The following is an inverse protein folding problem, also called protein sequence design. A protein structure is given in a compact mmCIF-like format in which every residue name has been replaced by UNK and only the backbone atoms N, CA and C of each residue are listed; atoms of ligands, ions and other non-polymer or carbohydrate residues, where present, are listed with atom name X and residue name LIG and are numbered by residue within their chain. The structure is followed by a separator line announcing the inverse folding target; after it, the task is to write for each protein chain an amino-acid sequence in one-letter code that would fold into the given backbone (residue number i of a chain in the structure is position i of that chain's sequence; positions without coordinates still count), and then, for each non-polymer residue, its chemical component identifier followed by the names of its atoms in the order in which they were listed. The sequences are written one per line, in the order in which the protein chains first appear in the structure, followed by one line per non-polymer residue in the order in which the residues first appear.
data_IF_041951184540
#
_entry.id   IF_041951184540
#
_cell.length_a   1.000
_cell.length_b   1.000
_cell.length_c   1.000
_cell.angle_alpha   90.00
_cell.angle_beta   90.00
_cell.angle_gamma   90.00
#
_symmetry.space_group_name_H-M   'P 1'
#
loop_
_entity.id
_entity.type
_entity.pdbx_description
1 polymer ?
#
# COMPACT_ATOMS: atom_id res chain seq x y z
N UNK A 1 -2.82 14.01 -22.86
CA UNK A 1 -3.26 14.02 -22.65
C UNK A 1 -2.86 13.70 -22.22
N UNK A 2 -2.97 13.41 -21.76
CA UNK A 2 -2.69 13.10 -21.06
C UNK A 2 -1.94 12.89 -20.56
N UNK A 3 -1.29 12.41 -21.00
CA UNK A 3 0.26 12.37 -19.73
C UNK A 3 -0.32 12.12 -18.58
N UNK A 4 -0.91 12.99 -17.70
CA UNK A 4 -0.97 13.33 -16.86
C UNK A 4 -1.67 12.14 -16.30
N UNK A 5 -2.06 11.24 -16.91
CA UNK A 5 -2.47 10.04 -16.29
C UNK A 5 -1.40 9.38 -16.09
N UNK A 6 -0.53 9.24 -16.80
CA UNK A 6 0.67 8.62 -16.81
C UNK A 6 1.59 9.19 -14.82
N UNK A 7 1.90 10.20 -14.80
CA UNK A 7 1.94 11.00 -13.76
C UNK A 7 1.23 10.19 -12.70
N UNK A 8 0.07 10.45 -12.83
CA UNK A 8 -0.93 10.34 -11.85
C UNK A 8 -0.25 8.46 -11.14
N UNK A 9 -0.20 7.39 -12.19
CA UNK A 9 -0.36 6.28 -12.19
C UNK A 9 2.04 6.54 -11.63
N UNK A 10 2.09 7.21 -11.74
CA UNK A 10 4.21 7.36 -11.13
C UNK A 10 4.14 7.48 -10.41
N UNK A 11 3.22 8.32 -9.88
CA UNK A 11 3.16 8.68 -7.94
C UNK A 11 2.56 8.18 -7.52
N UNK A 12 2.31 7.45 -7.43
CA UNK A 12 0.98 6.55 -6.50
C UNK A 12 1.07 6.33 -5.57
N UNK A 13 0.03 7.14 -4.74
CA UNK A 13 -0.13 6.02 -4.09
C UNK A 13 -1.53 4.92 -4.33
N UNK A 14 -0.68 3.96 -4.41
CA UNK A 14 -1.72 3.17 -5.75
C UNK A 14 -1.91 2.32 -4.01
N UNK A 15 -1.05 2.29 -2.53
CA UNK A 15 -1.33 1.52 -1.57
C UNK A 15 -1.59 2.26 -0.57
N UNK A 16 -2.40 2.01 0.33
CA UNK A 16 -2.68 2.27 1.64
C UNK A 16 -1.94 1.42 3.06
N UNK A 17 -0.98 0.81 2.43
CA UNK A 17 -0.32 0.65 3.90
C UNK A 17 0.13 1.14 4.86
N UNK A 18 0.25 2.36 4.87
CA UNK A 18 0.80 3.23 5.95
C UNK A 18 -0.24 3.48 6.58
N UNK A 19 -1.36 3.91 6.12
CA UNK A 19 -2.65 4.18 6.66
C UNK A 19 -2.96 3.23 7.57
N UNK A 20 -3.23 1.90 6.91
CA UNK A 20 -3.69 0.90 7.94
C UNK A 20 -2.62 0.33 8.66
N UNK A 21 -1.43 0.55 8.72
CA UNK A 21 -0.70 0.27 9.78
C UNK A 21 -0.65 1.41 10.92
N UNK A 22 -0.72 2.46 10.64
CA UNK A 22 -1.02 3.39 11.88
C UNK A 22 -2.40 3.03 12.24
N UNK A 23 -3.84 2.97 11.79
CA UNK A 23 -4.87 2.44 12.08
C UNK A 23 -4.41 1.28 12.99
N UNK A 24 -3.69 0.70 12.98
CA UNK A 24 -3.91 -0.77 13.71
C UNK A 24 -2.86 -0.65 14.78
N UNK A 25 -1.93 0.84 15.05
CA UNK A 25 -0.84 1.14 15.58
C UNK A 25 0.27 0.22 15.72
N UNK A 26 0.52 -0.02 14.12
CA UNK A 26 1.59 -1.35 14.15
C UNK A 26 2.84 -0.71 12.87
N UNK A 27 4.15 -0.65 13.33
CA UNK A 27 5.22 0.01 12.74
C UNK A 27 5.64 -0.61 11.35
N UNK A 28 6.52 -0.21 10.33
CA UNK A 28 6.95 -0.69 9.75
C UNK A 28 7.66 -1.91 10.26
N UNK A 29 8.97 -1.57 11.08
CA UNK A 29 9.51 -2.79 11.65
C UNK A 29 8.44 -3.80 12.21
N UNK A 30 7.72 -3.77 12.69
CA UNK A 30 6.38 -4.85 13.24
C UNK A 30 6.11 -5.60 12.04
N UNK A 31 6.36 -4.83 10.99
CA UNK A 31 5.32 -5.33 9.68
C UNK A 31 6.58 -6.31 8.79
N UNK A 32 7.58 -5.83 8.93
CA UNK A 32 9.10 -6.98 8.45
C UNK A 32 9.43 -7.55 8.94
N UNK A 33 9.36 -7.82 10.46
CA UNK A 33 9.56 -8.66 11.22
C UNK A 33 8.30 -9.90 10.89
N UNK A 34 7.40 -9.76 10.57
CA UNK A 34 6.33 -10.42 10.37
C UNK A 34 6.01 -10.94 9.27
N UNK A 35 6.66 -10.12 8.37
CA UNK A 35 7.10 -11.12 6.38
C UNK A 35 8.66 -11.27 6.39
N UNK A 36 9.34 -11.01 7.64
CA UNK A 36 10.38 -12.05 6.97
C UNK A 36 11.20 -10.87 5.99
N UNK A 37 11.30 -9.54 6.27
CA UNK A 37 11.49 -8.72 5.04
C UNK A 37 12.23 -7.64 5.63
N UNK A 38 13.09 -6.97 5.33
CA UNK A 38 13.64 -5.88 5.80
C UNK A 38 13.10 -4.54 5.79
N UNK A 39 12.64 -3.54 6.86
CA UNK A 39 12.31 -2.42 6.81
C UNK A 39 12.50 -1.28 5.60
N UNK A 40 13.28 -1.31 5.17
CA UNK A 40 13.79 -0.50 4.12
C UNK A 40 12.81 -0.82 2.97
N UNK A 41 12.60 -2.10 2.61
CA UNK A 41 11.73 -2.58 1.84
C UNK A 41 9.92 -2.34 1.68
N UNK A 42 10.02 -2.66 3.16
CA UNK A 42 8.58 -1.94 3.79
C UNK A 42 8.41 -0.39 3.72
N UNK A 43 8.90 0.44 4.08
CA UNK A 43 9.13 1.76 3.81
C UNK A 43 9.21 2.16 2.89
N UNK A 44 9.74 1.52 1.87
CA UNK A 44 9.37 2.01 0.19
C UNK A 44 7.91 1.85 -0.07
N UNK A 45 7.98 0.56 0.12
CA UNK A 45 6.25 0.14 0.31
C UNK A 45 5.42 1.08 0.68
N UNK A 46 4.91 1.65 2.15
CA UNK A 46 4.52 2.34 2.83
C UNK A 46 4.74 4.00 1.89
N UNK A 47 5.46 4.38 1.47
CA UNK A 47 6.04 5.50 0.90
C UNK A 47 5.65 4.96 -0.97
N UNK A 48 5.04 4.10 -1.10
CA UNK A 48 4.96 3.91 -2.67
C UNK A 48 5.86 4.31 -3.43
N UNK A 49 7.11 4.48 -3.23
CA UNK A 49 7.87 4.44 -3.60
C UNK A 49 8.16 3.07 -4.61
N UNK A 50 7.96 2.03 -4.27
CA UNK A 50 7.60 0.78 -4.55
C UNK A 50 6.40 -0.07 -4.38
N UNK A 51 6.16 -0.77 -5.31
CA UNK A 51 4.79 -1.37 -4.57
C UNK A 51 5.01 -3.47 -4.43
N UNK A 52 4.40 -3.45 -3.08
CA UNK A 52 4.76 -5.32 -2.82
C UNK A 52 3.65 -6.23 -3.97
N UNK A 53 4.45 -6.91 -4.09
CA UNK A 53 3.80 -7.85 -5.26
C UNK A 53 2.70 -8.57 -4.40
N UNK A 54 2.09 -9.39 -5.48
CA UNK A 54 0.25 -9.47 -5.00
C UNK A 54 0.46 -10.41 -3.53
N UNK A 55 1.41 -11.33 -4.15
CA UNK A 55 1.58 -12.37 -2.62
C UNK A 55 1.69 -11.65 -1.46
N UNK A 56 2.67 -10.74 -1.45
CA UNK A 56 3.58 -9.57 -0.35
C UNK A 56 1.65 -9.31 -0.12
N UNK A 57 0.96 -8.52 -0.80
CA UNK A 57 -0.13 -7.60 -0.41
C UNK A 57 -0.97 -8.65 0.28
N UNK A 58 -0.80 -9.98 0.10
CA UNK A 58 -1.87 -10.50 0.78
C UNK A 58 -1.59 -11.24 2.16
N UNK A 59 -0.10 -11.30 1.94
CA UNK A 59 0.26 -11.50 3.10
C UNK A 59 0.26 -10.64 4.48
N UNK A 60 0.58 -9.21 4.07
CA UNK A 60 0.22 -7.79 5.04
C UNK A 60 -1.50 -8.02 4.90
N UNK A 61 -1.99 -7.70 4.15
CA UNK A 61 -3.61 -8.29 5.08
C UNK A 61 -3.86 -9.53 5.90
N UNK A 62 -3.00 -10.53 5.41
CA UNK A 62 -3.16 -11.76 6.62
C UNK A 62 -2.65 -11.38 8.07
N UNK A 63 -1.45 -10.25 8.06
CA UNK A 63 -1.00 -9.85 9.35
C UNK A 63 -2.27 -8.60 9.94
N UNK A 64 -1.75 -7.99 9.46
CA UNK A 64 -3.45 -6.80 9.78
C UNK A 64 -4.77 -7.05 10.21
N UNK A 65 -4.90 -8.75 9.62
CA UNK A 65 -6.32 -9.15 9.56
C UNK A 65 -7.19 -8.13 9.16
N UNK A 66 -6.55 -7.83 7.68
CA UNK A 66 -7.42 -6.68 6.76
C UNK A 66 -8.28 -7.24 5.89
N UNK A 67 -9.44 -6.83 5.03
CA UNK A 67 -9.28 -7.01 3.43
C UNK A 67 -8.61 -6.80 2.95
N UNK A 68 -7.84 -7.47 1.89
CA UNK A 68 -6.58 -6.94 1.17
C UNK A 68 -7.10 -5.88 0.24
N UNK A 69 -8.45 -5.50 0.30
CA UNK A 69 -9.05 -4.44 -0.86
C UNK A 69 -8.47 -3.12 0.41
N UNK A 70 -8.60 -2.75 1.25
CA UNK A 70 -8.43 -2.48 2.35
C UNK A 70 -7.05 -1.70 2.12
N UNK A 71 -5.81 -2.20 1.51
CA UNK A 71 -4.44 -1.95 1.45
C UNK A 71 -4.35 -1.27 -0.03
N UNK A 72 -5.51 -1.17 -0.53
CA UNK A 72 -5.55 -0.38 -1.93
C UNK A 72 -6.23 0.54 -2.24
N UNK A 73 -5.62 1.95 -3.07
CA UNK A 73 -6.39 2.76 -3.16
C UNK A 73 -6.87 2.68 -4.74
N UNK A 74 -7.77 3.48 -4.61
CA UNK A 74 -8.73 3.19 -6.13
C UNK A 74 -8.72 4.90 -6.52
N UNK A 75 -8.03 5.76 -7.69
CA UNK A 75 -7.99 6.71 -7.46
C UNK A 75 -9.18 7.32 -8.29
N UNK A 76 -9.99 6.16 -8.88
CA UNK A 76 -11.04 6.13 -9.61
C UNK A 76 -12.33 6.58 -8.91
N UNK A 77 -12.20 6.00 -8.02
CA UNK A 77 -13.13 6.29 -6.82
C UNK A 77 -13.50 7.38 -6.75
N UNK A 78 -13.07 8.70 -6.59
CA UNK A 78 -13.88 10.20 -7.07
C UNK A 78 -13.95 10.27 -7.75
N UNK A 79 -13.91 9.51 -9.31
CA UNK A 79 -14.58 9.62 -10.22
C UNK A 79 -16.11 9.11 -10.50
N UNK A 80 -16.58 7.98 -9.69
CA UNK A 80 -17.22 7.32 -10.00
C UNK A 80 -18.80 8.29 -9.31
N UNK A 81 -18.02 9.18 -8.57
CA UNK A 81 -19.42 9.68 -7.86
C UNK A 81 -19.89 10.85 -8.74
N UNK A 82 -19.17 10.92 -10.19
CA UNK A 82 -20.30 11.41 -11.09
C UNK A 82 -21.35 10.72 -11.78
#
# INVERSE_FOLDING_TARGET
MHPQNYDIMAEKDLNRIKVVLVEHKRTNKWLAEQLGRDQATISKWCTNSAQPSLEALIQIAQCLKVDVKELIRFPENENQND
#
